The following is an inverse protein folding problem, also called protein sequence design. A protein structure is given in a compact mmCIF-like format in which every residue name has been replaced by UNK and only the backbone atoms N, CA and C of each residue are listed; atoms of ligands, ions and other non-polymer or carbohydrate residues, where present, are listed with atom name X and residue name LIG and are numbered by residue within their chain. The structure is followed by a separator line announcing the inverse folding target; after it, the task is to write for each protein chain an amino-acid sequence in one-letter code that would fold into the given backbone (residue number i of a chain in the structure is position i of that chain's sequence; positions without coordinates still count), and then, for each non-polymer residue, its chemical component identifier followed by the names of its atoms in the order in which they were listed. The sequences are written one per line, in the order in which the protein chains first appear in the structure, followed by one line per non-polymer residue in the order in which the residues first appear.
data_IF_402203928951
#
_entry.id   IF_402203928951
#
_cell.length_a   1.000
_cell.length_b   1.000
_cell.length_c   1.000
_cell.angle_alpha   90.00
_cell.angle_beta   90.00
_cell.angle_gamma   90.00
#
_symmetry.space_group_name_H-M   'P 1'
#
loop_
_entity.id
_entity.type
_entity.pdbx_description
1 polymer ?
#
# COMPACT_ATOMS: atom_id res chain seq x y z
N UNK A 1 2.45 0.97 6.23
CA UNK A 1 3.09 1.75 7.24
C UNK A 1 2.45 2.01 9.09
N UNK A 2 2.52 1.92 10.14
CA UNK A 2 1.95 2.03 10.99
C UNK A 2 2.22 2.84 12.32
N UNK A 3 1.08 3.24 12.80
CA UNK A 3 1.22 4.05 13.97
C UNK A 3 0.95 3.70 15.07
N UNK A 4 1.29 3.74 16.01
CA UNK A 4 0.79 4.07 17.58
C UNK A 4 0.41 5.03 18.29
N UNK A 5 -0.57 5.38 19.07
CA UNK A 5 -0.84 6.94 19.54
C UNK A 5 -1.98 6.39 20.26
N UNK A 6 -1.64 6.95 22.18
CA UNK A 6 -2.69 7.04 23.21
C UNK A 6 -4.63 7.39 22.53
N UNK A 7 -5.10 6.60 22.73
CA UNK A 7 -6.85 7.24 22.11
C UNK A 7 -6.95 8.51 23.12
N UNK A 8 -6.49 9.01 24.02
CA UNK A 8 -6.62 9.94 24.38
C UNK A 8 -6.20 11.35 23.84
N UNK A 9 -5.36 10.91 23.30
CA UNK A 9 -4.98 12.16 21.80
C UNK A 9 -5.61 12.31 20.97
N UNK A 10 -6.54 13.11 20.69
CA UNK A 10 -7.56 12.93 19.88
C UNK A 10 -7.43 14.05 19.03
N UNK A 11 -6.18 14.87 19.03
CA UNK A 11 -5.33 15.42 17.87
C UNK A 11 -4.78 14.52 16.81
N UNK A 12 -3.88 13.79 17.67
CA UNK A 12 -3.37 12.58 16.97
C UNK A 12 -4.54 11.64 15.66
N UNK A 13 -4.69 11.23 16.55
CA UNK A 13 -6.27 10.59 15.97
C UNK A 13 -6.78 11.10 14.79
N UNK A 14 -7.31 12.54 14.95
CA UNK A 14 -7.73 13.78 13.59
C UNK A 14 -6.54 13.42 12.61
N UNK A 15 -5.43 13.98 12.90
CA UNK A 15 -4.31 13.69 12.35
C UNK A 15 -4.18 12.05 10.55
N UNK A 16 -3.87 11.21 11.78
CA UNK A 16 -3.98 9.71 11.54
C UNK A 16 -4.89 9.62 10.92
N UNK A 17 -6.68 9.48 10.54
CA UNK A 17 -7.82 9.79 10.00
C UNK A 17 -7.24 10.67 8.48
N UNK A 18 -7.54 11.70 8.51
CA UNK A 18 -6.82 12.75 7.52
C UNK A 18 -5.61 12.37 6.68
N UNK A 19 -4.18 11.44 7.52
CA UNK A 19 -3.34 10.85 6.41
C UNK A 19 -3.59 9.45 5.81
N UNK A 20 -5.03 9.35 6.08
CA UNK A 20 -5.52 7.54 5.77
C UNK A 20 -5.34 6.51 6.62
N UNK A 21 -4.36 6.69 7.96
CA UNK A 21 -4.45 5.68 8.20
C UNK A 21 -5.90 5.03 8.79
N UNK A 22 -6.11 3.67 8.69
CA UNK A 22 -7.07 3.23 9.28
C UNK A 22 -6.75 2.45 10.43
N UNK A 23 -7.76 2.81 11.62
CA UNK A 23 -8.11 1.94 12.86
C UNK A 23 -8.18 0.17 12.42
N UNK A 24 -6.82 -0.55 13.26
CA UNK A 24 -7.22 -1.53 13.48
C UNK A 24 -6.76 -2.20 14.57
N UNK A 25 -7.08 -1.89 15.54
CA UNK A 25 -6.69 -2.57 16.71
C UNK A 25 -6.71 -1.15 18.15
N UNK A 26 -7.54 -1.24 19.35
CA UNK A 26 -6.89 -0.35 20.25
C UNK A 26 -6.76 -1.46 21.31
N UNK A 27 -5.19 -1.49 22.41
CA UNK A 27 -4.93 -1.84 23.25
C UNK A 27 -4.44 -1.16 24.68
N UNK A 28 -4.43 -2.28 25.87
CA UNK A 28 -3.71 -0.85 26.81
C UNK A 28 -2.58 -1.27 27.33
N UNK A 29 -1.92 -0.28 27.18
CA UNK A 29 -0.37 0.06 27.35
C UNK A 29 -0.17 0.85 28.64
N UNK A 30 0.89 0.80 29.52
CA UNK A 30 1.22 1.47 30.78
C UNK A 30 0.16 2.37 31.23
N UNK A 31 -1.47 1.46 31.39
CA UNK A 31 -2.19 1.90 32.09
C UNK A 31 -3.43 3.15 30.82
N UNK A 32 -2.68 2.84 29.71
CA UNK A 32 -3.26 3.58 28.73
C UNK A 32 -3.75 3.32 27.77
N UNK A 33 -5.03 3.57 27.05
CA UNK A 33 -5.51 3.25 26.25
C UNK A 33 -5.16 3.62 24.55
N UNK A 34 -4.30 2.60 23.63
CA UNK A 34 -3.62 2.94 23.06
C UNK A 34 -4.47 2.61 21.38
N UNK A 35 -3.93 3.30 20.16
CA UNK A 35 -4.49 2.80 19.24
C UNK A 35 -3.51 2.65 18.12
N UNK A 36 -3.68 1.55 17.00
CA UNK A 36 -3.24 1.11 16.18
C UNK A 36 -4.06 1.45 15.30
N UNK A 37 -3.13 1.99 13.72
CA UNK A 37 -3.37 2.18 12.80
C UNK A 37 -1.94 2.03 11.72
N UNK A 38 -3.18 1.65 10.62
CA UNK A 38 -2.32 0.58 9.28
C UNK A 38 -2.58 1.71 8.01
N UNK A 39 -1.37 2.44 7.11
CA UNK A 39 -1.39 3.25 6.28
C UNK A 39 -1.03 2.42 4.72
N UNK A 40 -1.82 1.89 4.38
CA UNK A 40 -1.62 1.01 2.98
C UNK A 40 -1.30 2.25 1.96
N UNK A 41 0.28 2.38 1.02
CA UNK A 41 0.05 3.49 0.29
C UNK A 41 -0.42 2.60 -0.93
N UNK A 42 -1.52 3.44 -1.66
CA UNK A 42 -2.21 2.85 -2.73
C UNK A 42 -0.99 2.23 -3.67
N UNK A 43 -1.45 1.30 -4.84
CA UNK A 43 -0.39 0.68 -5.88
C UNK A 43 -0.24 2.25 -6.13
N UNK A 44 1.19 2.30 -6.80
CA UNK A 44 2.00 3.08 -7.50
C UNK A 44 1.15 3.06 -8.85
N UNK A 45 0.63 4.61 -9.03
CA UNK A 45 0.00 4.81 -10.12
C UNK A 45 0.85 4.88 -11.21
N UNK A 46 1.56 3.81 -11.75
CA UNK A 46 2.45 3.87 -12.67
C UNK A 46 1.98 3.30 -13.63
N UNK A 47 1.23 4.45 -14.65
CA UNK A 47 1.06 4.22 -15.93
C UNK A 47 1.67 3.26 -16.32
N UNK A 48 1.07 2.24 -16.79
CA UNK A 48 1.93 1.31 -17.44
C UNK A 48 2.18 2.31 -18.99
N UNK A 49 4.08 1.96 -18.78
CA UNK A 49 4.90 1.98 -19.48
C UNK A 49 4.72 1.29 -20.64
N UNK A 50 4.16 1.30 -21.37
CA UNK A 50 3.90 0.69 -22.72
C UNK A 50 5.37 0.49 -23.70
N UNK A 51 6.16 -0.28 -22.99
CA UNK A 51 6.85 -0.72 -23.87
C UNK A 51 6.54 -1.35 -25.02
N UNK A 52 7.09 -1.31 -25.91
CA UNK A 52 6.29 -1.41 -27.40
C UNK A 52 7.01 -3.00 -27.50
N UNK A 53 6.77 -3.82 -27.16
CA UNK A 53 7.12 -4.92 -27.59
C UNK A 53 6.84 -4.96 -29.37
N UNK A 54 7.52 -5.08 -30.08
CA UNK A 54 7.50 -5.05 -31.41
C UNK A 54 7.99 -7.13 -31.43
N UNK A 55 6.13 -7.42 -31.71
CA UNK A 55 5.93 -8.33 -32.22
C UNK A 55 6.24 -8.93 -33.87
N UNK A 56 6.00 -9.54 -34.09
CA UNK A 56 6.79 -11.32 -34.53
C UNK A 56 6.97 -11.19 -35.62
N UNK A 57 8.77 -11.67 -35.89
CA UNK A 57 9.20 -12.08 -37.03
C UNK A 57 8.57 -13.26 -37.21
N UNK A 58 7.85 -13.34 -38.65
CA UNK A 58 7.20 -14.19 -39.05
C UNK A 58 8.38 -15.39 -39.22
N UNK A 59 7.42 -16.70 -39.68
CA UNK A 59 7.62 -18.15 -39.54
C UNK A 59 8.45 -18.54 -40.47
N UNK A 60 10.23 -18.73 -39.76
CA UNK A 60 11.14 -19.24 -40.28
C UNK A 60 10.85 -20.59 -40.85
N UNK A 61 10.79 -21.32 -42.58
CA UNK A 61 10.32 -22.07 -42.77
C UNK A 61 10.76 -23.73 -42.32
N UNK A 62 10.49 -24.71 -42.36
CA UNK A 62 10.62 -26.17 -42.55
C UNK A 62 11.69 -26.29 -43.38
N UNK A 63 12.68 -27.16 -43.31
CA UNK A 63 13.34 -28.09 -43.32
C UNK A 63 14.56 -29.14 -43.19
N UNK A 64 13.76 -29.97 -42.53
CA UNK A 64 14.77 -31.46 -42.50
C UNK A 64 15.63 -31.51 -44.05
N UNK A 65 16.63 -32.50 -44.17
CA UNK A 65 16.79 -33.71 -43.81
C UNK A 65 17.76 -34.16 -42.97
#
# INVERSE_FOLDING_TARGET
MVLTTRTANARAMRLAAKLGFTEVERFEEYGAEQWFGVWSPGPPSGRPRTRSVSGPAGPAAQRRP
#
